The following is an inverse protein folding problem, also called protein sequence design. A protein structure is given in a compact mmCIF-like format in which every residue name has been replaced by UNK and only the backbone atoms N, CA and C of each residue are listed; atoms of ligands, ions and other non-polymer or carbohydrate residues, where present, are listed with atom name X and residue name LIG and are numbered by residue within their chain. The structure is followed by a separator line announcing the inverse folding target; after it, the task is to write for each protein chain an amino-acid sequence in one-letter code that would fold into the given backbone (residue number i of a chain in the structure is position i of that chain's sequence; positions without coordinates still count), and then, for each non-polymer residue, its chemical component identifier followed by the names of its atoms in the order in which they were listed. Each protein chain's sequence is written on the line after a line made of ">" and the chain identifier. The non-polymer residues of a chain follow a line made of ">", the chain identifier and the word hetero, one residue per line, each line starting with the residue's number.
data_IF_634682413863
#
_entry.id   IF_634682413863
#
_cell.length_a   1.000
_cell.length_b   1.000
_cell.length_c   1.000
_cell.angle_alpha   90.00
_cell.angle_beta   90.00
_cell.angle_gamma   90.00
#
_symmetry.space_group_name_H-M   'P 1'
#
loop_
_entity.id
_entity.type
_entity.pdbx_description
1 polymer ?
#
# COMPACT_ATOMS: atom_id res chain seq x y z
N UNK A 1 -35.46 -3.32 -11.93
CA UNK A 1 -34.42 -3.37 -11.25
C UNK A 1 -34.35 -1.82 -10.58
N UNK A 2 -34.47 -1.42 -8.89
CA UNK A 2 -34.24 0.05 -8.80
C UNK A 2 -32.54 0.30 -8.87
N UNK A 3 -32.61 1.05 -10.18
CA UNK A 3 -30.71 1.65 -9.90
C UNK A 3 -30.72 2.23 -8.52
N UNK A 4 -30.93 2.72 -7.33
CA UNK A 4 -31.07 3.27 -6.37
C UNK A 4 -30.34 2.14 -5.46
N UNK A 5 -31.18 0.81 -5.45
CA UNK A 5 -30.86 -0.31 -5.01
C UNK A 5 -29.49 -0.54 -5.24
N UNK A 6 -28.97 -0.78 -6.27
CA UNK A 6 -27.68 -1.25 -6.85
C UNK A 6 -26.63 -0.57 -6.52
N UNK A 7 -26.97 1.16 -6.49
CA UNK A 7 -26.27 1.92 -5.95
C UNK A 7 -25.61 1.77 -4.44
N UNK A 8 -26.55 1.50 -3.58
CA UNK A 8 -26.48 1.21 -2.40
C UNK A 8 -25.86 0.33 -1.91
N UNK A 9 -25.63 -1.10 -2.86
CA UNK A 9 -25.16 -1.65 -2.72
C UNK A 9 -23.47 -1.70 -2.67
N UNK A 10 -23.34 -1.00 -3.62
CA UNK A 10 -22.16 -0.66 -4.74
C UNK A 10 -21.35 0.13 -3.11
N UNK A 11 -21.88 0.85 -2.43
CA UNK A 11 -21.66 1.67 -1.27
C UNK A 11 -21.27 0.72 -0.47
N UNK A 12 -21.96 0.11 0.09
CA UNK A 12 -21.79 -0.80 1.33
C UNK A 12 -20.80 -1.52 0.62
N UNK A 13 -20.35 -2.41 -0.64
CA UNK A 13 -19.21 -3.35 -0.71
C UNK A 13 -18.17 -2.41 -0.70
N UNK A 14 -18.09 -1.02 -0.93
CA UNK A 14 -16.89 -0.04 -1.15
C UNK A 14 -16.57 0.28 0.74
N UNK A 15 -17.63 0.30 1.15
CA UNK A 15 -17.28 0.82 2.52
C UNK A 15 -16.79 -0.52 3.65
N UNK A 16 -17.18 -1.59 3.06
CA UNK A 16 -16.60 -2.96 3.43
C UNK A 16 -15.32 -2.89 3.26
N UNK A 17 -14.88 -2.86 1.59
CA UNK A 17 -13.56 -2.48 0.98
C UNK A 17 -12.37 -1.93 1.76
N UNK A 18 -13.25 -0.41 1.96
CA UNK A 18 -12.26 0.46 2.92
C UNK A 18 -12.21 -0.03 4.39
N UNK A 19 -12.91 -0.41 4.62
CA UNK A 19 -12.62 -1.18 6.45
C UNK A 19 -11.56 -2.44 6.76
N UNK A 20 -11.50 -2.98 5.33
CA UNK A 20 -11.16 -4.03 5.36
C UNK A 20 -9.19 -4.38 5.83
N UNK A 21 -8.85 -4.73 6.72
CA UNK A 21 -7.71 -5.32 7.04
C UNK A 21 -6.82 -5.79 6.57
N UNK A 22 -6.98 -6.97 6.21
CA UNK A 22 -6.65 -8.06 5.59
C UNK A 22 -7.43 -8.24 4.05
N UNK A 23 -6.11 -8.36 2.71
CA UNK A 23 -6.27 -7.96 1.69
C UNK A 23 -5.94 -9.17 0.95
N UNK A 24 -6.65 -9.69 -0.10
CA UNK A 24 -5.96 -10.92 -0.92
C UNK A 24 -5.21 -10.30 -1.80
N UNK A 25 -4.81 -11.13 -2.64
CA UNK A 25 -3.50 -10.66 -3.66
C UNK A 25 -4.05 -9.85 -4.56
N UNK A 26 -5.34 -9.53 -5.00
CA UNK A 26 -5.83 -8.76 -6.43
C UNK A 26 -5.84 -7.52 -4.75
N UNK A 27 -6.60 -7.37 -4.43
CA UNK A 27 -6.98 -6.53 -3.29
C UNK A 27 -5.52 -5.86 -2.95
N UNK A 28 -4.17 -6.53 -2.97
CA UNK A 28 -2.96 -6.05 -2.65
C UNK A 28 -2.70 -4.93 -3.68
N UNK A 29 -2.78 -5.94 -4.92
CA UNK A 29 -2.20 -5.23 -6.44
C UNK A 29 -2.92 -3.80 -6.33
N UNK A 30 -4.81 -3.70 -6.57
CA UNK A 30 -5.27 -2.81 -6.02
C UNK A 30 -4.66 -1.82 -5.40
N UNK A 31 -4.61 -2.06 -3.89
CA UNK A 31 -4.87 -0.88 -3.19
C UNK A 31 -2.80 0.15 -3.38
N UNK A 32 -1.85 -1.05 -3.59
CA UNK A 32 -0.71 -0.93 -4.49
C UNK A 32 -0.34 0.13 -5.47
N UNK A 33 -1.32 -0.33 -6.47
CA UNK A 33 -1.34 0.10 -8.26
C UNK A 33 -0.58 -0.56 -8.60
N UNK A 34 0.40 -1.63 -8.01
CA UNK A 34 1.32 -3.04 -8.73
C UNK A 34 0.56 -3.77 -9.93
N UNK A 35 1.00 -3.88 -10.73
CA UNK A 35 0.91 -5.31 -11.29
C UNK A 35 0.90 -6.34 -11.13
N UNK A 36 -0.09 -7.36 -11.38
CA UNK A 36 -0.08 -9.30 -10.80
C UNK A 36 1.15 -9.56 -10.90
N UNK A 37 1.89 -9.15 -12.30
CA UNK A 37 3.29 -9.46 -12.75
C UNK A 37 4.30 -8.93 -11.72
N UNK A 38 4.37 -8.06 -11.17
CA UNK A 38 5.25 -7.21 -10.35
C UNK A 38 5.26 -7.84 -9.18
N UNK A 39 3.99 -7.78 -8.58
CA UNK A 39 4.11 -7.98 -6.81
C UNK A 39 4.24 -8.99 -7.03
N UNK A 40 3.75 -10.58 -7.50
CA UNK A 40 4.27 -11.89 -7.94
C UNK A 40 6.11 -11.39 -7.41
N UNK A 41 6.29 -10.99 -8.22
CA UNK A 41 8.18 -11.08 -7.98
C UNK A 41 8.45 -10.32 -6.60
N UNK A 42 7.49 -9.16 -6.51
CA UNK A 42 8.13 -9.10 -5.08
C UNK A 42 7.80 -10.09 -3.77
N UNK A 43 6.59 -10.60 -3.87
CA UNK A 43 6.72 -11.55 -2.61
C UNK A 43 7.26 -12.92 -2.20
N UNK A 44 7.88 -13.21 -3.98
CA UNK A 44 8.82 -14.20 -4.36
C UNK A 44 10.28 -14.54 -3.84
N UNK A 45 10.61 -12.82 -3.82
CA UNK A 45 11.87 -12.40 -3.76
C UNK A 45 11.70 -11.92 -1.79
N UNK A 46 10.49 -11.77 -1.17
CA UNK A 46 10.52 -11.72 -0.10
C UNK A 46 10.86 -10.10 -0.06
N UNK A 47 10.19 -9.25 -0.56
CA UNK A 47 10.88 -7.84 -0.91
C UNK A 47 9.58 -7.07 -0.24
N UNK A 48 8.60 -7.39 -0.02
CA UNK A 48 7.19 -7.06 0.30
C UNK A 48 6.64 -7.69 1.61
N UNK A 49 6.12 -7.55 2.47
CA UNK A 49 5.21 -8.20 3.80
C UNK A 49 3.87 -9.01 3.30
N UNK A 50 4.50 -9.98 3.16
CA UNK A 50 2.74 -10.76 2.90
C UNK A 50 2.56 -12.25 3.76
N UNK A 51 1.30 -12.91 3.78
CA UNK A 51 1.46 -14.02 4.38
C UNK A 51 0.39 -14.82 3.46
N UNK A 52 1.49 -16.20 3.99
CA UNK A 52 0.60 -17.44 2.81
C UNK A 52 0.35 -18.51 3.93
N UNK A 53 -0.99 -18.09 4.41
CA UNK A 53 -1.31 -19.06 5.23
C UNK A 53 -1.59 -20.66 5.60
N UNK A 54 -1.52 -21.06 4.35
CA UNK A 54 -1.79 -22.29 3.60
C UNK A 54 -0.42 -22.77 2.44
N UNK A 55 0.21 -21.86 2.55
CA UNK A 55 1.56 -22.02 1.61
C UNK A 55 1.21 -21.73 -0.04
N UNK A 56 -0.02 -21.24 0.00
CA UNK A 56 -0.45 -21.54 -1.42
C UNK A 56 -0.98 -19.99 -1.44
N UNK A 57 -1.96 -19.29 -1.06
CA UNK A 57 -2.51 -17.79 -1.68
C UNK A 57 -2.20 -16.88 -0.63
N UNK A 58 -1.88 -15.63 -1.35
CA UNK A 58 -1.16 -14.93 -0.89
C UNK A 58 -1.94 -13.47 0.13
N UNK A 59 -1.65 -13.32 1.17
CA UNK A 59 -2.47 -12.19 1.66
C UNK A 59 -1.47 -11.12 2.28
N UNK A 60 -2.17 -10.09 2.20
CA UNK A 60 -1.35 -8.71 3.16
C UNK A 60 -2.55 -7.99 4.09
N UNK A 61 -1.46 -7.64 4.72
CA UNK A 61 -1.92 -6.83 5.71
C UNK A 61 -2.10 -5.78 5.09
N UNK A 62 -3.04 -4.51 5.17
CA UNK A 62 -3.21 -3.12 4.93
C UNK A 62 -2.58 -2.23 5.16
N UNK A 63 -2.25 -2.23 6.96
CA UNK A 63 -1.61 -1.67 7.56
C UNK A 63 0.01 -1.54 6.97
N UNK A 64 0.71 -3.15 6.95
CA UNK A 64 2.44 -3.13 6.42
C UNK A 64 2.23 -2.39 5.15
N UNK A 65 1.37 -2.84 4.22
CA UNK A 65 1.60 -1.96 3.10
C UNK A 65 1.44 -0.76 2.79
N UNK A 66 0.40 -0.25 3.46
CA UNK A 66 1.18 1.48 3.96
C UNK A 66 1.95 1.81 4.18
N UNK A 67 3.03 1.14 5.19
CA UNK A 67 4.30 1.44 5.75
C UNK A 67 5.23 0.84 4.66
N UNK A 68 4.90 0.01 4.09
CA UNK A 68 5.90 -0.69 3.08
C UNK A 68 5.95 0.67 1.55
N UNK A 69 4.80 1.30 1.40
CA UNK A 69 4.91 2.25 0.29
C UNK A 69 5.32 3.59 0.59
N UNK A 70 5.60 3.96 2.03
CA UNK A 70 5.94 5.41 2.84
C UNK A 70 7.66 4.85 2.58
N UNK A 71 8.34 3.64 2.41
CA UNK A 71 9.54 3.32 2.27
C UNK A 71 10.66 4.49 1.14
N UNK A 72 11.70 4.67 1.65
CA UNK A 72 12.25 5.47 0.93
C UNK A 72 11.81 6.78 0.45
N UNK A 73 11.16 7.71 1.12
CA UNK A 73 10.55 8.94 0.81
C UNK A 73 11.81 9.90 0.22
N UNK A 74 10.73 11.02 -0.83
CA UNK A 74 11.81 11.51 -2.08
C UNK A 74 11.53 12.87 -0.89
N UNK A 75 12.95 13.74 -0.88
CA UNK A 75 12.45 14.49 -0.16
C UNK A 75 12.33 15.73 -1.09
N UNK A 76 11.34 16.97 -0.26
CA UNK A 76 10.92 17.97 -1.44
C UNK A 76 11.94 19.00 -1.37
N UNK A 77 12.09 19.86 -2.18
CA UNK A 77 13.18 20.98 -2.78
C UNK A 77 12.80 21.78 -1.20
N UNK A 78 12.18 21.69 -0.22
CA UNK A 78 12.09 22.78 0.90
C UNK A 78 12.44 21.96 2.01
N UNK A 79 12.43 20.80 2.04
CA UNK A 79 13.31 19.58 2.74
C UNK A 79 14.83 19.93 2.41
N UNK A 80 15.24 19.71 1.38
CA UNK A 80 16.56 19.90 1.14
C UNK A 80 16.91 20.83 1.60
N UNK A 81 16.89 21.89 1.26
CA UNK A 81 17.07 23.23 1.74
C UNK A 81 17.52 23.14 3.33
N UNK A 82 16.17 22.88 3.39
CA UNK A 82 16.59 22.85 5.41
C UNK A 82 17.29 22.18 5.94
N UNK A 83 17.39 20.99 5.38
CA UNK A 83 18.22 19.95 5.74
C UNK A 83 20.12 20.48 5.54
N UNK A 84 20.10 21.63 4.23
CA UNK A 84 21.33 21.80 3.87
C UNK A 84 21.74 23.38 4.66
N UNK A 85 20.95 23.89 5.36
CA UNK A 85 20.81 24.40 5.94
C UNK A 85 21.24 24.33 7.23
N UNK A 86 20.56 22.65 8.43
CA UNK A 86 21.44 22.50 9.60
C UNK A 86 22.66 21.80 9.08
N UNK A 87 22.83 21.50 7.93
CA UNK A 87 24.86 21.00 7.67
C UNK A 87 25.26 21.77 7.76
N UNK A 88 24.75 23.32 7.34
CA UNK A 88 25.90 24.55 7.35
C UNK A 88 26.19 24.66 8.74
N UNK A 89 25.02 24.83 9.46
CA UNK A 89 24.83 25.43 10.97
C UNK A 89 25.56 24.49 12.15
N UNK A 90 25.87 23.10 11.45
CA UNK A 90 25.95 21.95 12.71
C UNK A 90 27.59 21.61 12.52
N UNK A 91 28.25 22.32 11.43
CA UNK A 91 29.43 22.06 10.72
C UNK A 91 30.40 23.03 11.90
N UNK A 92 31.23 22.20 12.23
CA UNK A 92 32.01 22.87 13.39
C UNK A 92 33.84 22.65 12.56
#
# INVERSE_FOLDING_TARGET
>A
MDKSIERRIERLENLMYASKKILSFEEGCMFTNLSRSYMYKLTSAGLIPHYKPQGKMIYFEKEALEAWLRQNPVKTQSQIAQEAQKYLFNRK
#
